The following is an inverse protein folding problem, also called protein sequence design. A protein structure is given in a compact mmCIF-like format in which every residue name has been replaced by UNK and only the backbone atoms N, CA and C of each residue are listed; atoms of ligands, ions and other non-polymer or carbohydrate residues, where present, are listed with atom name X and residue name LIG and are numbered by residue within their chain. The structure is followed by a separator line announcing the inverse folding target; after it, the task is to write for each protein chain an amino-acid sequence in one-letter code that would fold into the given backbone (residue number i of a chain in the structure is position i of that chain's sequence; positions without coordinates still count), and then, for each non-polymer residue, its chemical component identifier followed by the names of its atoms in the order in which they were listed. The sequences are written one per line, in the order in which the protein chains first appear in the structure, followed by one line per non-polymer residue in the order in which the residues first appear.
data_IF_695983624495
#
_entry.id   IF_695983624495
#
_cell.length_a   1.000
_cell.length_b   1.000
_cell.length_c   1.000
_cell.angle_alpha   90.00
_cell.angle_beta   90.00
_cell.angle_gamma   90.00
#
_symmetry.space_group_name_H-M   'P 1'
#
loop_
_entity.id
_entity.type
_entity.pdbx_description
1 polymer ?
#
# COMPACT_ATOMS: atom_id res chain seq x y z
N UNK A 1 -34.00 2.87 -6.73
CA UNK A 1 -32.93 3.25 -6.22
C UNK A 1 -32.51 2.87 -4.59
N UNK A 2 -31.75 2.50 -4.09
CA UNK A 2 -31.40 1.78 -2.45
C UNK A 2 -30.09 1.88 -2.50
N UNK A 3 -29.98 3.20 -1.33
CA UNK A 3 -28.48 3.93 -0.98
C UNK A 3 -28.41 2.92 0.58
N UNK A 4 -27.29 2.51 0.85
CA UNK A 4 -26.71 1.83 1.90
C UNK A 4 -25.46 2.82 2.32
N UNK A 5 -25.49 2.72 3.36
CA UNK A 5 -24.81 3.83 4.22
C UNK A 5 -23.87 2.38 5.11
N UNK A 6 -22.78 1.82 4.57
CA UNK A 6 -22.30 0.83 5.61
C UNK A 6 -21.41 1.96 6.22
N UNK A 7 -21.13 0.79 7.84
CA UNK A 7 -20.77 1.29 9.24
C UNK A 7 -20.14 -0.20 9.89
N UNK A 8 -18.81 0.29 10.66
CA UNK A 8 -18.29 -0.44 11.33
C UNK A 8 -18.21 0.08 12.69
N UNK A 9 -19.75 -0.36 13.71
CA UNK A 9 -19.78 -0.06 15.07
C UNK A 9 -20.86 1.70 14.75
N UNK A 10 -20.03 2.48 15.38
CA UNK A 10 -20.98 3.61 15.12
C UNK A 10 -20.20 4.33 13.99
N UNK A 11 -18.78 3.99 13.40
CA UNK A 11 -17.97 4.62 12.20
C UNK A 11 -18.62 4.26 11.11
N UNK A 12 -18.90 5.45 10.12
CA UNK A 12 -19.02 5.73 8.65
C UNK A 12 -17.88 5.02 7.94
N UNK A 13 -18.35 4.25 6.57
CA UNK A 13 -16.96 4.00 5.86
C UNK A 13 -17.31 4.04 4.49
N UNK A 14 -18.48 3.89 3.77
CA UNK A 14 -18.76 4.54 2.65
C UNK A 14 -20.46 4.58 2.12
N UNK A 15 -20.45 4.91 0.85
CA UNK A 15 -22.08 4.64 0.43
C UNK A 15 -21.80 4.07 -0.10
N UNK A 16 -22.90 2.92 -0.97
CA UNK A 16 -23.22 1.81 -1.75
C UNK A 16 -24.60 2.09 -2.32
N UNK A 17 -24.77 1.89 -3.53
CA UNK A 17 -26.19 2.55 -3.93
C UNK A 17 -26.44 0.75 -4.78
N UNK A 18 -27.44 0.54 -5.05
CA UNK A 18 -28.05 -0.49 -5.55
C UNK A 18 -29.76 -1.08 -5.89
N UNK A 19 -30.13 -1.68 -6.43
CA UNK A 19 -31.59 -1.89 -6.81
C UNK A 19 -32.10 -2.61 -5.91
N UNK A 20 -33.68 -2.62 -5.81
CA UNK A 20 -34.89 -3.41 -4.52
C UNK A 20 -34.56 -5.50 -5.46
N UNK A 21 -33.99 -5.13 -6.18
CA UNK A 21 -34.68 -6.72 -7.00
C UNK A 21 -32.70 -7.50 -6.69
N UNK A 22 -31.75 -6.80 -6.35
CA UNK A 22 -30.49 -7.43 -6.56
C UNK A 22 -30.38 -8.37 -5.13
N UNK A 23 -29.59 -9.19 -5.73
CA UNK A 23 -29.23 -10.51 -4.42
C UNK A 23 -28.53 -10.11 -3.58
N UNK A 24 -29.07 -10.40 -2.42
CA UNK A 24 -28.42 -10.34 -1.06
C UNK A 24 -26.80 -10.47 -1.34
N UNK A 25 -26.44 -11.79 -1.77
CA UNK A 25 -25.18 -12.33 -1.53
C UNK A 25 -24.10 -11.64 -2.43
N UNK A 26 -24.76 -10.93 -3.74
CA UNK A 26 -23.94 -9.99 -4.94
C UNK A 26 -23.35 -8.94 -4.15
N UNK A 27 -24.66 -8.24 -3.32
CA UNK A 27 -24.17 -7.11 -2.13
C UNK A 27 -23.26 -7.06 -1.47
N UNK A 28 -23.43 -8.55 -0.67
CA UNK A 28 -22.54 -8.57 0.50
C UNK A 28 -20.95 -8.74 -0.40
N UNK A 29 -20.94 -9.57 -1.23
CA UNK A 29 -20.10 -9.58 -1.82
C UNK A 29 -19.18 -8.24 -2.47
N UNK A 30 -20.18 -7.85 -3.25
CA UNK A 30 -19.54 -6.17 -3.36
C UNK A 30 -19.08 -4.99 -2.36
N UNK A 31 -19.74 -5.24 -1.12
CA UNK A 31 -19.26 -4.33 0.19
C UNK A 31 -18.04 -4.92 0.35
N UNK A 32 -18.07 -6.30 0.78
CA UNK A 32 -16.74 -6.52 0.87
C UNK A 32 -15.45 -6.84 0.34
N UNK A 33 -15.90 -6.74 -0.88
CA UNK A 33 -14.70 -6.72 -1.74
C UNK A 33 -14.05 -4.96 -1.34
N UNK A 34 -15.20 -3.95 -1.56
CA UNK A 34 -14.66 -2.60 -1.68
C UNK A 34 -14.42 -2.40 -0.43
N UNK A 35 -14.70 -3.05 1.24
CA UNK A 35 -13.87 -3.06 2.06
C UNK A 35 -12.80 -2.99 2.40
N UNK A 36 -12.62 -4.34 1.72
CA UNK A 36 -11.05 -5.13 2.23
C UNK A 36 -10.07 -4.10 1.20
N UNK A 37 -10.76 -3.61 -0.02
CA UNK A 37 -9.80 -2.96 -1.16
C UNK A 37 -9.56 -1.71 -0.75
N UNK A 38 -10.07 -1.11 0.22
CA UNK A 38 -10.28 0.30 0.98
C UNK A 38 -9.04 -0.05 2.25
N UNK A 39 -8.72 -0.91 2.84
CA UNK A 39 -8.02 -1.79 3.76
C UNK A 39 -6.56 -1.82 3.69
N UNK A 40 -6.53 -2.89 1.90
CA UNK A 40 -5.37 -2.68 0.89
C UNK A 40 -4.90 -1.29 0.65
N UNK A 41 -5.43 -1.00 -0.02
CA UNK A 41 -5.10 0.64 0.21
C UNK A 41 -4.36 1.50 0.78
N UNK A 42 -4.54 1.43 2.20
CA UNK A 42 -4.89 1.61 3.63
C UNK A 42 -3.31 1.14 3.60
N UNK A 43 -2.84 0.01 3.71
CA UNK A 43 -1.68 -0.54 3.89
C UNK A 43 -0.82 -0.29 3.00
N UNK A 44 -1.22 -0.24 1.53
CA UNK A 44 -0.03 -0.32 0.38
C UNK A 44 0.20 1.70 0.64
N UNK A 45 -0.36 2.23 0.92
CA UNK A 45 0.06 3.80 1.29
C UNK A 45 0.71 4.37 2.34
N UNK A 46 0.36 2.88 3.28
CA UNK A 46 1.79 3.55 4.69
C UNK A 46 2.94 2.60 4.50
N UNK A 47 3.04 1.63 3.90
CA UNK A 47 4.34 0.95 3.24
C UNK A 47 5.36 1.57 2.24
N UNK A 48 4.41 2.70 1.36
CA UNK A 48 4.75 3.62 0.36
C UNK A 48 5.48 4.87 1.00
N UNK A 49 5.13 5.00 2.05
CA UNK A 49 5.72 6.02 2.95
C UNK A 49 6.93 5.84 3.60
N UNK A 50 7.29 4.50 4.14
CA UNK A 50 8.16 4.04 4.52
C UNK A 50 9.34 3.80 3.58
N UNK A 51 8.88 3.66 2.16
CA UNK A 51 9.65 3.38 0.65
C UNK A 51 9.99 4.42 0.07
N UNK A 52 9.41 5.39 0.50
CA UNK A 52 9.94 7.25 0.16
C UNK A 52 10.73 7.24 0.86
N UNK A 53 11.09 6.98 2.37
CA UNK A 53 12.04 7.43 3.50
C UNK A 53 13.20 7.17 3.45
N UNK A 54 13.01 5.38 3.27
CA UNK A 54 14.05 4.33 3.49
C UNK A 54 14.20 3.39 2.16
N UNK A 55 13.74 3.58 1.05
CA UNK A 55 13.66 2.77 0.00
C UNK A 55 13.71 1.41 0.56
N UNK A 56 13.62 0.45 -0.33
CA UNK A 56 13.48 -1.34 -0.36
C UNK A 56 13.55 -1.51 1.00
N UNK A 57 12.82 -2.67 0.91
CA UNK A 57 13.00 -4.00 1.98
C UNK A 57 14.51 -4.78 2.02
N UNK A 58 15.07 -4.52 2.92
CA UNK A 58 16.01 -5.84 3.19
C UNK A 58 15.67 -7.07 2.71
N UNK A 59 16.32 -8.37 2.29
CA UNK A 59 16.27 -9.45 2.40
C UNK A 59 16.05 -9.99 3.75
N UNK A 60 14.87 -11.38 4.22
CA UNK A 60 15.11 -11.93 5.45
C UNK A 60 15.77 -11.85 6.17
N UNK A 61 16.96 -12.34 5.65
CA UNK A 61 18.16 -12.85 6.39
C UNK A 61 19.17 -11.40 7.11
N UNK A 62 18.82 -10.20 6.48
CA UNK A 62 19.52 -9.34 6.95
C UNK A 62 18.39 -8.31 7.68
N UNK A 63 16.90 -8.81 7.99
CA UNK A 63 16.71 -7.64 8.56
C UNK A 63 16.77 -7.61 10.14
N UNK A 64 16.46 -6.65 10.76
CA UNK A 64 16.98 -6.32 12.23
C UNK A 64 18.46 -7.38 12.58
N UNK A 65 19.45 -6.88 11.72
CA UNK A 65 20.41 -7.05 12.48
C UNK A 65 21.08 -5.88 12.08
N UNK A 66 22.35 -5.68 13.13
CA UNK A 66 23.20 -4.29 13.02
C UNK A 66 23.89 -4.50 11.67
N UNK A 67 24.94 -3.58 11.46
CA UNK A 67 25.87 -3.31 10.34
C UNK A 67 26.85 -4.56 10.62
N UNK A 68 27.46 -4.57 12.01
CA UNK A 68 28.82 -5.02 12.29
C UNK A 68 28.34 -6.81 12.54
N UNK A 69 27.41 -7.31 12.51
CA UNK A 69 26.34 -8.30 11.98
C UNK A 69 26.46 -9.02 10.70
N UNK A 70 26.08 -8.18 9.90
CA UNK A 70 25.85 -7.90 8.77
C UNK A 70 27.42 -8.00 7.88
N UNK A 71 28.24 -7.66 8.54
CA UNK A 71 29.76 -7.60 8.28
C UNK A 71 30.58 -9.09 8.23
N UNK A 72 30.15 -9.51 9.24
CA UNK A 72 30.98 -10.42 9.70
C UNK A 72 30.29 -11.98 9.19
N UNK A 73 28.75 -11.73 9.40
CA UNK A 73 28.47 -12.95 8.36
C UNK A 73 28.21 -13.00 6.77
N UNK A 74 28.97 -11.61 6.19
CA UNK A 74 29.60 -11.43 5.00
C UNK A 74 27.85 -11.10 3.73
N UNK A 75 26.97 -10.80 4.40
CA UNK A 75 25.28 -10.54 3.64
C UNK A 75 25.46 -9.49 3.07
N UNK A 76 24.81 -9.96 1.45
CA UNK A 76 24.74 -8.44 0.79
C UNK A 76 23.31 -8.72 0.40
N UNK A 77 22.83 -7.21 0.29
CA UNK A 77 21.44 -6.96 -0.28
C UNK A 77 21.75 -6.83 -2.00
N UNK A 78 21.54 -8.07 -2.55
CA UNK A 78 21.58 -8.43 -3.90
C UNK A 78 20.61 -7.55 -4.64
N UNK A 79 19.38 -7.35 -4.22
CA UNK A 79 18.18 -6.39 -4.55
C UNK A 79 18.35 -4.72 -4.50
N UNK A 80 19.51 -4.24 -3.69
CA UNK A 80 19.52 -3.08 -3.37
C UNK A 80 20.12 -2.11 -4.98
N UNK A 81 20.78 -3.76 -5.62
CA UNK A 81 21.15 -2.81 -6.70
C UNK A 81 20.63 -3.04 -7.85
N UNK A 82 19.73 -4.08 -8.16
CA UNK A 82 18.65 -4.29 -8.74
C UNK A 82 17.35 -3.19 -8.91
N UNK A 83 17.02 -2.85 -7.73
CA UNK A 83 15.58 -2.23 -7.73
C UNK A 83 15.99 -0.75 -6.98
N UNK A 84 16.64 -0.44 -8.12
CA UNK A 84 17.29 1.25 -7.80
C UNK A 84 16.39 2.52 -8.24
N UNK A 85 15.90 3.15 -7.65
CA UNK A 85 14.89 4.34 -8.18
C UNK A 85 15.40 5.21 -8.88
N UNK A 86 14.47 5.42 -10.10
CA UNK A 86 14.78 6.52 -11.26
C UNK A 86 15.69 7.66 -10.07
N UNK A 87 16.25 8.46 -10.77
CA UNK A 87 17.44 9.60 -10.96
C UNK A 87 18.53 9.33 -9.78
N UNK A 88 18.34 7.65 -9.32
CA UNK A 88 19.12 7.59 -8.46
C UNK A 88 18.83 7.45 -6.57
N UNK A 89 19.52 7.54 -5.70
CA UNK A 89 19.18 7.72 -4.14
C UNK A 89 19.97 8.26 -3.83
N UNK A 90 19.42 8.50 -2.02
CA UNK A 90 20.44 9.36 -1.08
C UNK A 90 19.95 8.48 0.29
N UNK A 91 21.08 8.15 0.70
CA UNK A 91 21.20 7.60 2.58
C UNK A 91 20.41 8.15 3.15
N UNK A 92 19.16 7.38 3.92
CA UNK A 92 18.66 7.66 5.09
C UNK A 92 18.33 6.10 6.06
N UNK A 93 19.14 6.15 6.69
CA UNK A 93 19.01 4.87 7.94
C UNK A 93 17.42 4.46 7.98
N UNK A 94 17.22 3.36 7.90
CA UNK A 94 15.78 3.30 8.74
C UNK A 94 16.71 2.54 10.21
N UNK A 95 15.76 3.24 10.93
CA UNK A 95 16.16 2.83 12.15
C UNK A 95 15.50 1.39 13.19
N UNK A 96 14.54 0.79 12.56
CA UNK A 96 14.13 -0.57 12.69
C UNK A 96 14.82 -1.48 11.88
N UNK A 97 15.60 -0.94 11.23
CA UNK A 97 16.85 -1.92 10.04
C UNK A 97 15.60 -2.89 9.34
N UNK A 98 14.35 -2.64 8.81
CA UNK A 98 13.38 -3.19 7.64
C UNK A 98 14.11 -2.88 6.29
N UNK A 99 14.09 -1.46 6.01
CA UNK A 99 14.51 -1.20 4.89
C UNK A 99 16.19 -0.65 4.40
N UNK A 100 16.86 -1.12 2.97
CA UNK A 100 17.55 -0.99 2.99
C UNK A 100 18.58 0.63 3.17
N UNK A 101 17.56 1.89 3.43
CA UNK A 101 18.07 3.52 3.69
C UNK A 101 18.47 4.20 2.30
N UNK A 102 18.20 3.17 1.20
CA UNK A 102 18.52 4.18 -0.53
C UNK A 102 17.00 4.63 -0.87
N UNK A 103 16.60 5.54 -0.33
CA UNK A 103 15.72 6.40 -0.67
C UNK A 103 15.64 7.06 -2.08
N UNK A 104 14.55 7.73 -2.35
CA UNK A 104 14.42 8.02 -3.72
C UNK A 104 14.88 9.51 -3.82
N UNK A 105 15.18 10.34 -5.01
CA UNK A 105 15.49 11.46 -4.90
C UNK A 105 14.29 12.39 -4.27
N UNK A 106 14.38 13.73 -3.51
CA UNK A 106 13.71 14.58 -3.17
C UNK A 106 12.03 14.87 -4.05
N UNK A 107 12.75 14.58 -5.53
CA UNK A 107 11.20 14.47 -6.50
C UNK A 107 10.57 13.67 -7.16
N UNK A 108 11.36 12.30 -6.22
CA UNK A 108 10.72 11.18 -6.69
C UNK A 108 9.77 10.56 -5.52
N UNK A 109 10.26 11.31 -4.40
CA UNK A 109 9.05 11.42 -3.18
C UNK A 109 8.24 11.79 -3.21
N UNK A 110 8.42 13.19 -3.94
CA UNK A 110 7.29 14.13 -4.08
C UNK A 110 6.05 12.73 -5.25
N UNK A 111 6.76 12.84 -5.61
CA UNK A 111 5.59 11.72 -7.06
C UNK A 111 5.04 10.55 -6.13
N UNK A 112 5.46 9.67 -5.24
CA UNK A 112 5.04 8.90 -4.22
C UNK A 112 3.69 9.78 -2.99
N UNK A 113 4.16 10.89 -2.65
CA UNK A 113 3.72 11.50 -1.71
C UNK A 113 2.25 11.88 -2.10
N UNK A 114 2.00 12.51 -3.50
CA UNK A 114 1.49 13.21 -4.26
C UNK A 114 0.05 12.33 -4.76
N UNK A 115 0.89 10.86 -4.99
CA UNK A 115 0.01 9.89 -4.93
C UNK A 115 -0.84 9.01 -4.44
N UNK A 116 -0.01 8.92 -3.11
CA UNK A 116 -0.89 8.68 -1.80
C UNK A 116 -1.64 9.36 -1.31
N UNK A 117 -1.90 10.42 -1.34
CA UNK A 117 -2.77 11.86 -0.78
C UNK A 117 -3.71 11.25 -2.11
N UNK A 118 -3.57 11.15 -2.83
CA UNK A 118 -4.50 11.01 -3.72
C UNK A 118 -5.60 9.89 -4.04
N UNK A 119 -4.61 8.50 -3.84
CA UNK A 119 -5.48 7.45 -3.79
C UNK A 119 -6.36 7.40 -2.10
N UNK A 120 -5.97 7.84 -1.25
CA UNK A 120 -6.65 8.15 0.43
C UNK A 120 -7.71 9.16 0.09
N UNK A 121 -7.68 9.94 -0.77
CA UNK A 121 -8.72 10.71 -1.14
C UNK A 121 -9.90 10.18 -1.84
N UNK A 122 -9.96 9.42 -2.95
CA UNK A 122 -10.35 8.50 -3.60
C UNK A 122 -11.54 7.58 -3.16
N UNK A 123 -10.82 6.70 -1.52
CA UNK A 123 -11.22 6.09 -0.67
C UNK A 123 -11.68 6.50 0.99
N UNK A 124 -11.73 8.10 1.04
CA UNK A 124 -11.86 8.73 2.16
C UNK A 124 -12.91 8.34 3.23
N UNK A 125 -13.01 8.21 3.98
CA UNK A 125 -14.33 7.79 4.74
C UNK A 125 -15.20 9.43 4.91
N UNK A 126 -14.75 10.87 4.19
CA UNK A 126 -15.25 11.61 4.61
C UNK A 126 -15.82 11.79 3.16
N UNK A 127 -15.73 11.13 1.73
CA UNK A 127 -16.86 11.26 1.04
C UNK A 127 -17.86 10.77 1.43
N UNK A 128 -18.81 10.13 2.86
CA UNK A 128 -19.76 10.15 2.96
C UNK A 128 -20.87 11.13 3.38
N UNK A 129 -19.85 12.10 4.07
CA UNK A 129 -20.43 13.75 4.41
C UNK A 129 -20.61 14.44 3.54
N UNK A 130 -19.71 14.19 2.23
CA UNK A 130 -19.94 14.50 0.63
C UNK A 130 -21.50 14.13 -0.41
N UNK A 131 -22.14 12.90 0.51
CA UNK A 131 -22.76 12.24 -0.65
C UNK A 131 -22.36 11.57 -1.84
N UNK A 132 -20.92 11.44 -1.46
CA UNK A 132 -20.40 10.83 -2.60
C UNK A 132 -19.33 8.84 -2.23
N UNK A 133 -20.32 8.00 -3.11
CA UNK A 133 -20.25 6.34 -3.26
C UNK A 133 -18.87 6.31 -3.30
N UNK A 134 -18.82 5.12 -3.24
CA UNK A 134 -17.71 4.42 -3.45
C UNK A 134 -17.65 3.22 -4.04
N UNK A 135 -17.16 3.05 -5.64
CA UNK A 135 -17.15 1.50 -6.10
C UNK A 135 -16.11 0.73 -5.96
N UNK A 136 -16.59 -0.60 -6.93
CA UNK A 136 -15.02 -1.19 -6.69
C UNK A 136 -14.34 -0.75 -7.86
N UNK A 137 -14.81 -0.27 -8.99
CA UNK A 137 -14.24 0.90 -10.03
C UNK A 137 -13.39 1.63 -9.47
N UNK A 138 -13.38 2.55 -8.52
CA UNK A 138 -12.94 3.65 -7.40
C UNK A 138 -11.67 3.12 -6.65
N UNK A 139 -11.88 2.08 -5.93
CA UNK A 139 -11.14 0.99 -5.30
C UNK A 139 -9.92 0.85 -6.75
N UNK A 140 -9.78 0.03 -7.81
CA UNK A 140 -9.28 -0.57 -8.19
C UNK A 140 -8.30 0.61 -9.21
N UNK A 141 -9.19 2.10 -9.25
CA UNK A 141 -8.39 3.29 -10.05
C UNK A 141 -7.07 3.45 -8.78
N UNK A 142 -7.85 3.52 -7.40
CA UNK A 142 -6.50 3.86 -6.38
C UNK A 142 -5.05 3.05 -6.55
N UNK A 143 -5.79 1.93 -6.24
CA UNK A 143 -4.99 0.73 -6.84
C UNK A 143 -3.90 0.83 -7.41
N UNK A 144 -4.47 1.05 -9.08
CA UNK A 144 -4.00 1.40 -10.05
C UNK A 144 -2.54 2.46 -10.12
N UNK A 145 -3.25 3.60 -9.70
CA UNK A 145 -2.73 5.16 -9.56
C UNK A 145 -1.07 4.56 -8.69
N UNK A 146 -1.33 4.15 -7.65
CA UNK A 146 -0.02 3.46 -6.21
C UNK A 146 0.67 2.73 -7.34
N UNK A 147 0.14 1.58 -8.25
CA UNK A 147 1.21 0.64 -8.91
C UNK A 147 1.79 1.30 -10.05
N UNK A 148 1.43 2.81 -10.65
CA UNK A 148 1.78 3.59 -11.69
C UNK A 148 2.67 3.93 -11.13
N UNK A 149 2.76 5.09 -9.72
CA UNK A 149 3.33 5.37 -8.87
C UNK A 149 4.79 4.73 -8.76
N UNK A 150 4.35 3.57 -8.05
CA UNK A 150 5.78 2.94 -7.56
C UNK A 150 6.63 2.60 -9.01
N UNK A 151 5.55 1.92 -9.98
CA UNK A 151 6.58 1.57 -11.39
C UNK A 151 7.45 3.18 -11.91
N UNK A 152 6.79 3.77 -11.82
CA UNK A 152 7.55 5.36 -12.18
C UNK A 152 9.05 5.35 -11.26
N UNK A 153 8.72 5.27 -10.04
CA UNK A 153 9.99 5.50 -8.89
C UNK A 153 10.80 3.69 -8.65
N UNK A 154 10.43 3.17 -9.64
CA UNK A 154 11.37 1.64 -9.47
C UNK A 154 11.45 1.08 -10.85
N UNK A 155 11.65 1.44 -12.14
CA UNK A 155 10.90 0.85 -13.13
C UNK A 155 11.41 -0.28 -13.43
N UNK A 156 12.25 -1.25 -12.48
CA UNK A 156 12.59 -2.60 -12.49
C UNK A 156 12.05 -3.13 -11.50
N UNK A 157 11.24 -2.19 -10.33
CA UNK A 157 10.16 -3.23 -10.20
C UNK A 157 10.32 -3.16 -8.44
N UNK A 158 10.25 -3.66 -7.75
CA UNK A 158 10.56 -3.89 -5.69
C UNK A 158 10.82 -5.34 -6.04
N UNK A 159 11.90 -5.46 -4.91
CA UNK A 159 12.01 -6.83 -4.21
C UNK A 159 10.60 -7.45 -4.51
N UNK A 160 10.68 -8.99 -4.72
CA UNK A 160 9.71 -10.06 -4.52
C UNK A 160 9.42 -10.10 -2.57
N UNK A 161 10.11 -10.25 -1.99
CA UNK A 161 9.73 -10.03 -0.69
C UNK A 161 9.38 -8.31 -0.24
N UNK A 162 9.08 -7.48 -0.83
CA UNK A 162 8.94 -6.17 -0.68
C UNK A 162 7.24 -6.46 -0.54
N UNK A 163 6.60 -5.88 0.61
CA UNK A 163 5.04 -6.01 0.93
C UNK A 163 4.40 -5.51 0.02
N UNK A 164 4.84 -4.34 -0.07
CA UNK A 164 4.18 -3.40 -1.17
C UNK A 164 3.66 -4.32 -2.78
N UNK A 165 5.14 -4.94 -3.12
CA UNK A 165 4.71 -6.17 -4.26
C UNK A 165 4.27 -7.14 -3.75
N UNK A 166 4.06 -7.65 -2.65
CA UNK A 166 3.32 -8.89 -1.99
C UNK A 166 1.41 -8.70 -2.38
N UNK A 167 1.43 -7.14 -1.92
CA UNK A 167 0.10 -6.62 -1.96
C UNK A 167 -0.76 -6.54 -3.26
N UNK A 168 0.17 -5.43 -3.88
CA UNK A 168 0.14 -5.34 -5.38
C UNK A 168 -0.37 -6.92 -6.14
N UNK A 169 0.38 -7.97 -6.09
CA UNK A 169 0.24 -9.65 -6.46
C UNK A 169 -0.83 -9.63 -6.12
N UNK A 170 -1.79 -9.72 -4.89
CA UNK A 170 -2.74 -10.55 -4.11
C UNK A 170 -1.60 -11.87 -3.30
N UNK A 171 -0.35 -11.62 -2.86
CA UNK A 171 0.18 -12.62 -2.18
C UNK A 171 0.71 -12.20 -0.93
N UNK A 172 0.08 -10.89 -0.53
CA UNK A 172 0.04 -10.60 1.25
C UNK A 172 -0.57 -11.65 2.30
N UNK A 173 0.66 -12.22 2.97
CA UNK A 173 -0.12 -12.78 4.37
C UNK A 173 -0.15 -11.89 5.80
N UNK A 174 -1.29 -11.60 5.99
CA UNK A 174 -2.12 -11.04 6.86
C UNK A 174 -1.97 -11.94 8.30
N UNK A 175 -1.80 -13.24 8.25
CA UNK A 175 -1.73 -13.41 9.70
C UNK A 175 -1.32 -13.66 10.39
N UNK A 176 -1.87 -13.32 12.03
CA UNK A 176 -1.01 -12.82 12.94
C UNK A 176 -0.81 -11.36 12.86
N UNK A 177 -0.76 -10.46 11.78
CA UNK A 177 -0.99 -8.88 11.84
C UNK A 177 -2.10 -8.19 12.35
N UNK A 178 -1.99 -6.64 12.70
CA UNK A 178 -3.16 -5.95 13.30
C UNK A 178 -4.18 -5.85 12.50
N UNK A 179 -3.51 -6.04 11.22
CA UNK A 179 -4.24 -5.64 9.74
C UNK A 179 -5.33 -7.56 9.51
N UNK A 180 -5.36 -8.36 10.11
CA UNK A 180 -5.85 -9.70 10.18
C UNK A 180 -7.64 -9.21 10.71
N UNK A 181 -7.13 -8.47 12.22
CA UNK A 181 -8.76 -8.17 13.01
C UNK A 181 -9.53 -7.11 12.47
N UNK A 182 -9.07 -6.39 11.31
CA UNK A 182 -9.92 -5.74 11.21
C UNK A 182 -10.86 -5.88 9.88
#
# INVERSE_FOLDING_TARGET
MVRMHIKKGDESQFLYDTHVDARIEDIIYDITTIYNGRLKISRICYEIEELAKHGTMLPHNMMGLTDEQVEELKLKDDWGEKCVPMDGWTFNKDVIGRRNGRQPTAKMQEVLHKTIEQARAMVSKKLVQQDQLVTQKVVQEALDILRGAVTIVYPMGLPPHDIIRQEFENNEDLSGTQASLE
#
